data_IF_071863507625
#
_entry.id   IF_071863507625
#
_cell.length_a   1.000
_cell.length_b   1.000
_cell.length_c   1.000
_cell.angle_alpha   90.00
_cell.angle_beta   90.00
_cell.angle_gamma   90.00
#
_symmetry.space_group_name_H-M   'P 1'
#
loop_
_entity.id
_entity.type
_entity.pdbx_description
1 polymer ?
#
# COMPACT_ATOMS: atom_id res chain seq x y z
N UNK A 1 17.90 37.29 24.15
CA UNK A 1 18.03 35.97 24.75
C UNK A 1 18.49 35.12 24.01
N UNK A 2 19.36 34.10 24.48
CA UNK A 2 19.87 33.04 23.65
C UNK A 2 19.73 31.76 24.53
N UNK A 3 19.30 30.50 23.34
CA UNK A 3 18.84 29.42 24.26
C UNK A 3 19.55 28.97 24.95
N UNK A 4 19.49 27.83 26.00
CA UNK A 4 20.43 27.41 26.71
C UNK A 4 21.51 26.36 25.77
N UNK A 5 22.75 26.04 25.57
CA UNK A 5 23.21 24.93 24.99
C UNK A 5 22.99 23.73 24.53
N UNK A 6 23.05 23.48 23.45
CA UNK A 6 22.14 22.44 22.86
C UNK A 6 20.65 22.52 22.01
N UNK A 7 20.43 23.68 22.49
CA UNK A 7 19.19 24.09 21.81
C UNK A 7 19.14 25.21 20.74
N UNK A 8 18.30 25.22 19.72
CA UNK A 8 18.50 26.54 18.93
C UNK A 8 16.74 26.89 18.97
N UNK A 9 17.13 28.34 18.48
CA UNK A 9 15.78 29.45 18.54
C UNK A 9 14.81 28.84 17.26
N UNK A 10 13.34 28.28 17.52
CA UNK A 10 12.33 27.94 16.37
C UNK A 10 11.25 28.33 17.00
N UNK A 11 10.63 29.47 16.02
CA UNK A 11 9.35 29.72 16.38
C UNK A 11 8.62 30.36 17.35
N UNK A 12 9.89 30.85 18.40
CA UNK A 12 9.54 31.56 19.72
C UNK A 12 10.01 30.84 20.93
N UNK A 13 10.31 29.92 20.33
CA UNK A 13 10.87 28.70 21.81
C UNK A 13 12.03 28.17 21.33
N UNK A 14 12.91 27.58 22.34
CA UNK A 14 13.96 27.19 21.98
C UNK A 14 14.16 25.41 22.38
N UNK A 15 14.22 24.95 20.98
CA UNK A 15 14.39 23.91 20.80
C UNK A 15 15.11 22.41 20.81
N UNK A 16 15.49 21.72 20.99
CA UNK A 16 16.53 20.78 20.80
C UNK A 16 17.24 20.98 19.19
N UNK A 17 18.45 20.98 19.21
CA UNK A 17 19.64 20.91 17.83
C UNK A 17 19.07 20.36 16.89
N UNK A 18 18.45 18.62 17.35
CA UNK A 18 18.24 17.90 16.42
C UNK A 18 16.52 18.01 15.59
N UNK A 19 16.23 19.01 16.41
CA UNK A 19 15.32 19.78 15.01
C UNK A 19 15.09 20.27 14.13
N UNK A 20 16.32 20.62 13.64
CA UNK A 20 16.84 21.40 12.63
C UNK A 20 17.63 20.22 11.89
N UNK A 21 17.53 18.69 12.24
CA UNK A 21 18.08 17.72 11.58
C UNK A 21 17.19 17.39 10.58
N UNK A 22 17.26 17.56 8.83
CA UNK A 22 16.89 16.85 8.18
C UNK A 22 16.85 16.01 7.60
N UNK A 23 16.17 14.43 7.70
CA UNK A 23 16.37 13.58 6.91
C UNK A 23 16.53 13.33 5.09
N UNK A 24 16.59 14.44 4.66
CA UNK A 24 16.17 14.62 3.20
C UNK A 24 16.22 16.09 2.63
N UNK A 25 16.06 16.05 1.02
CA UNK A 25 16.07 17.24 0.90
C UNK A 25 15.22 18.07 0.46
N UNK A 26 13.99 17.65 1.23
CA UNK A 26 12.47 17.94 0.68
C UNK A 26 12.26 18.69 2.23
N UNK A 27 12.95 18.50 3.36
CA UNK A 27 12.86 18.91 4.63
C UNK A 27 12.17 18.23 5.66
N UNK A 28 11.69 16.57 5.58
CA UNK A 28 11.39 16.15 6.54
C UNK A 28 12.33 15.77 7.51
N UNK A 29 11.52 16.47 8.53
CA UNK A 29 12.02 16.13 10.06
C UNK A 29 11.70 14.83 10.94
N UNK A 30 12.37 14.88 11.88
CA UNK A 30 12.35 13.82 12.99
C UNK A 30 10.97 13.68 13.20
N UNK A 31 11.10 12.06 13.19
CA UNK A 31 9.56 11.90 13.00
C UNK A 31 8.88 11.50 12.02
N UNK A 32 8.63 12.48 10.95
CA UNK A 32 7.68 12.44 9.95
C UNK A 32 8.71 10.77 9.49
N UNK A 33 6.89 10.84 8.93
CA UNK A 33 6.73 9.61 7.56
C UNK A 33 5.98 10.17 6.13
N UNK A 34 6.94 9.49 5.50
CA UNK A 34 6.71 9.62 4.24
C UNK A 34 6.49 8.91 3.40
N UNK A 35 5.72 8.52 2.07
CA UNK A 35 5.58 7.47 1.05
C UNK A 35 6.90 8.18 -0.60
N UNK A 36 7.51 7.18 -0.34
CA UNK A 36 8.66 7.66 -2.13
C UNK A 36 8.08 6.98 -3.12
N UNK A 37 7.34 5.68 -2.89
CA UNK A 37 6.42 5.04 -3.90
C UNK A 37 5.25 4.60 -3.24
N UNK A 38 4.50 3.88 -4.28
CA UNK A 38 3.28 3.05 -3.64
C UNK A 38 3.42 2.16 -2.71
N UNK A 39 5.19 1.56 -2.62
CA UNK A 39 5.17 0.57 -2.03
C UNK A 39 6.43 0.80 -1.08
N UNK A 40 7.10 1.92 -0.66
CA UNK A 40 8.37 2.36 -0.07
C UNK A 40 7.38 3.37 0.61
N UNK A 41 7.92 3.11 1.90
CA UNK A 41 7.60 4.04 3.06
C UNK A 41 8.97 4.18 3.61
N UNK A 42 9.60 5.80 3.99
CA UNK A 42 10.15 5.96 4.95
C UNK A 42 10.23 7.12 5.91
N UNK A 43 10.91 6.93 6.82
CA UNK A 43 10.99 7.20 8.47
C UNK A 43 11.82 7.97 8.83
N UNK A 44 12.01 9.52 9.20
CA UNK A 44 13.04 10.05 10.03
C UNK A 44 13.43 9.60 11.13
N UNK A 45 14.51 8.99 11.55
CA UNK A 45 14.92 8.67 13.27
C UNK A 45 15.35 9.31 13.73
N UNK A 46 15.47 9.37 15.01
CA UNK A 46 16.48 10.25 15.75
C UNK A 46 17.94 10.80 15.53
N UNK A 47 18.04 9.51 14.77
CA UNK A 47 20.16 9.70 14.24
C UNK A 47 19.76 10.68 13.14
N UNK A 48 19.36 11.39 12.64
CA UNK A 48 19.40 12.07 11.46
C UNK A 48 19.05 11.06 10.26
N UNK A 49 18.82 10.03 10.55
CA UNK A 49 18.78 9.07 9.52
C UNK A 49 17.65 8.66 8.95
N UNK A 50 17.40 8.77 7.73
CA UNK A 50 15.99 7.72 7.14
C UNK A 50 15.88 6.58 6.97
N UNK A 51 15.20 5.91 7.17
CA UNK A 51 14.88 4.62 7.46
C UNK A 51 13.85 3.93 6.16
N UNK A 52 14.44 3.80 5.74
CA UNK A 52 12.89 3.45 4.05
C UNK A 52 12.81 1.50 4.51
N UNK A 53 11.28 1.65 4.44
CA UNK A 53 10.90 0.29 4.34
C UNK A 53 9.84 0.25 2.44
N UNK A 54 10.98 -0.86 2.04
CA UNK A 54 10.43 -1.35 0.38
C UNK A 54 9.39 -2.87 0.83
N UNK A 55 8.30 -2.50 0.59
CA UNK A 55 7.48 -3.58 0.43
C UNK A 55 7.72 -4.69 -0.69
N UNK A 56 7.47 -5.65 -0.71
CA UNK A 56 7.64 -6.88 -2.17
C UNK A 56 6.73 -7.42 -2.10
N UNK A 57 6.10 -7.88 -3.60
CA UNK A 57 4.86 -7.95 -3.64
C UNK A 57 4.83 -9.59 -3.82
N UNK A 58 3.64 -10.56 -3.02
CA UNK A 58 3.64 -11.65 -3.41
C UNK A 58 3.74 -12.35 -4.81
N UNK A 59 4.36 -13.42 -5.02
CA UNK A 59 4.32 -14.21 -6.76
C UNK A 59 3.15 -14.57 -6.66
N UNK A 60 2.43 -14.64 -8.22
CA UNK A 60 1.34 -14.96 -8.98
C UNK A 60 0.97 -16.21 -8.70
N UNK A 61 -0.46 -16.64 -8.02
CA UNK A 61 -1.42 -17.86 -7.81
C UNK A 61 -1.12 -18.74 -9.18
N UNK A 62 -0.67 -19.50 -9.10
CA UNK A 62 -0.57 -20.96 -10.02
C UNK A 62 -2.19 -21.48 -10.12
N UNK A 63 -3.28 -20.82 -11.15
CA UNK A 63 -4.24 -21.34 -11.69
C UNK A 63 -4.54 -22.90 -11.81
N UNK A 64 -5.44 -23.25 -11.77
CA UNK A 64 -6.14 -24.70 -12.43
C UNK A 64 -6.17 -24.32 -13.80
N UNK A 65 -6.30 -25.75 -14.52
CA UNK A 65 -7.32 -25.73 -16.00
C UNK A 65 -8.39 -24.87 -15.69
N UNK A 66 -9.15 -25.18 -14.61
CA UNK A 66 -10.34 -24.39 -14.67
C UNK A 66 -11.03 -23.27 -14.11
N UNK A 67 -9.83 -22.27 -13.80
CA UNK A 67 -9.72 -21.56 -13.61
C UNK A 67 -8.94 -20.21 -14.10
N UNK A 68 -9.55 -18.72 -14.57
CA UNK A 68 -8.97 -17.48 -14.86
C UNK A 68 -8.04 -17.13 -13.55
N UNK A 69 -6.80 -16.60 -14.17
CA UNK A 69 -6.33 -15.48 -13.35
C UNK A 69 -6.95 -14.16 -13.30
N UNK A 70 -7.66 -13.71 -12.09
CA UNK A 70 -8.12 -12.03 -12.18
C UNK A 70 -6.95 -11.49 -11.95
N UNK A 71 -6.27 -10.16 -11.76
CA UNK A 71 -5.78 -8.84 -11.49
C UNK A 71 -6.90 -7.71 -10.85
N UNK A 72 -6.60 -7.82 -9.38
CA UNK A 72 -7.59 -6.74 -8.52
C UNK A 72 -6.06 -4.98 -8.63
N UNK A 73 -6.31 -4.17 -9.30
CA UNK A 73 -5.12 -3.11 -9.21
C UNK A 73 -4.87 -3.04 -7.14
N UNK A 74 -3.97 -2.73 -6.81
CA UNK A 74 -3.40 -2.73 -5.70
C UNK A 74 -3.62 -0.86 -5.58
N UNK A 75 -3.32 -0.05 -6.89
CA UNK A 75 -3.02 1.45 -6.62
C UNK A 75 -4.87 1.68 -6.82
N UNK A 76 -5.76 1.56 -7.12
CA UNK A 76 -6.95 1.33 -6.89
C UNK A 76 -7.55 1.40 -5.40
N UNK A 77 -6.79 0.60 -4.66
CA UNK A 77 -7.04 0.11 -3.00
C UNK A 77 -5.72 0.76 -2.59
N UNK A 78 -5.08 1.71 -2.77
CA UNK A 78 -4.35 2.05 -2.20
C UNK A 78 -3.48 1.25 -1.36
N UNK A 79 -3.05 0.21 -2.02
CA UNK A 79 -1.95 -1.06 -1.08
C UNK A 79 -0.54 -0.97 -2.46
N UNK A 80 0.31 -1.14 -2.09
CA UNK A 80 1.48 -1.30 -2.96
C UNK A 80 1.24 -2.43 -3.89
N UNK A 81 0.79 -3.42 -4.10
CA UNK A 81 0.72 -5.09 -4.33
C UNK A 81 -0.99 -5.24 -4.88
N UNK A 82 -0.92 -5.32 -6.46
CA UNK A 82 -2.16 -5.81 -6.92
C UNK A 82 -2.36 -7.11 -6.52
N UNK A 83 -3.48 -7.68 -6.41
CA UNK A 83 -4.05 -8.83 -6.03
C UNK A 83 -4.40 -9.88 -6.89
N UNK A 84 -3.60 -10.71 -7.17
CA UNK A 84 -4.12 -11.95 -8.33
C UNK A 84 -4.33 -12.90 -7.39
N UNK A 85 -5.86 -13.48 -8.07
CA UNK A 85 -6.29 -14.90 -8.01
C UNK A 85 -7.04 -15.35 -8.66
N UNK A 86 -7.41 -16.50 -8.39
CA UNK A 86 -8.10 -17.77 -9.50
C UNK A 86 -9.77 -17.67 -9.24
N UNK A 87 -10.10 -17.14 -10.41
CA UNK A 87 -11.43 -17.45 -10.41
C UNK A 87 -11.87 -18.44 -11.41
N UNK A 88 -13.21 -19.36 -10.60
CA UNK A 88 -13.32 -20.32 -11.36
C UNK A 88 -14.10 -20.10 -12.80
N UNK A 89 -13.64 -20.38 -13.99
CA UNK A 89 -14.48 -20.27 -15.02
C UNK A 89 -15.71 -21.01 -15.14
N UNK A 90 -17.29 -20.27 -14.94
CA UNK A 90 -17.99 -20.98 -14.73
C UNK A 90 -18.72 -20.70 -16.53
N UNK A 91 -18.65 -21.98 -16.72
CA UNK A 91 -19.78 -22.08 -17.97
C UNK A 91 -20.98 -21.85 -17.43
N UNK A 92 -21.84 -20.93 -18.12
CA UNK A 92 -23.51 -20.66 -18.40
C UNK A 92 -23.73 -21.79 -18.94
N UNK A 93 -24.69 -22.39 -18.24
CA UNK A 93 -25.38 -24.01 -18.56
C UNK A 93 -27.06 -22.80 -18.60
N UNK A 94 -26.85 -23.12 -20.19
CA UNK A 94 -28.43 -23.09 -20.41
C UNK A 94 -29.47 -23.30 -19.42
N UNK A 95 -30.27 -22.57 -19.43
CA UNK A 95 -31.35 -22.56 -18.78
C UNK A 95 -32.74 -23.89 -19.29
N UNK A 96 -32.30 -25.13 -18.38
CA UNK A 96 -33.26 -26.05 -19.13
C UNK A 96 -34.82 -25.19 -19.24
N UNK A 97 -35.27 -25.82 -20.44
CA UNK A 97 -36.55 -25.46 -20.85
C UNK A 97 -37.67 -26.66 -20.63
N UNK A 98 -38.36 -26.67 -19.45
CA UNK A 98 -38.84 -27.56 -19.14
C UNK A 98 -40.09 -28.01 -20.20
N UNK A 99 -40.32 -28.93 -20.87
CA UNK A 99 -41.54 -29.27 -21.46
C UNK A 99 -42.69 -29.45 -21.54
N UNK A 100 -43.58 -28.47 -21.91
CA UNK A 100 -44.88 -28.52 -21.56
C UNK A 100 -45.53 -30.20 -22.00
N UNK A 101 -46.04 -30.51 -20.47
CA UNK A 101 -46.66 -31.53 -20.06
C UNK A 101 -48.03 -31.25 -20.60
N UNK A 102 -48.26 -32.14 -21.77
CA UNK A 102 -49.91 -32.13 -22.58
C UNK A 102 -50.40 -33.85 -21.81
N UNK A 103 -52.00 -32.97 -21.36
CA UNK A 103 -52.25 -34.44 -20.94
C UNK A 103 -52.82 -35.30 -21.80
N UNK A 104 -52.83 -37.00 -21.74
CA UNK A 104 -52.75 -38.03 -22.50
C UNK A 104 -54.36 -38.17 -22.61
N UNK A 105 -54.70 -38.13 -24.12
CA UNK A 105 -55.90 -38.89 -24.08
C UNK A 105 -56.00 -40.26 -23.85
#
# INVERSE_FOLDING_TARGET
CFCPEGQVFEDGECKPKDVCDLCDDQGHKLGDVWKTDQCTSCTCKKDGKMDCQHEVCPPDPICRENQKMVRVSGAELEQCCDKNYCQDIVEECPELSLPKCERGD
#
